data_IF_935077567344
#
_entry.id   IF_935077567344
#
_cell.length_a   1.000
_cell.length_b   1.000
_cell.length_c   1.000
_cell.angle_alpha   90.00
_cell.angle_beta   90.00
_cell.angle_gamma   90.00
#
_symmetry.space_group_name_H-M   'P 1'
#
loop_
_entity.id
_entity.type
_entity.pdbx_description
1 polymer ?
#
# COMPACT_ATOMS: atom_id res chain seq x y z
N UNK A 1 32.24 9.88 -49.52
CA UNK A 1 32.63 11.17 -48.19
C UNK A 1 31.07 11.51 -48.22
N UNK A 2 30.02 10.94 -47.06
CA UNK A 2 30.47 11.15 -45.60
C UNK A 2 29.52 10.72 -45.07
N UNK A 3 29.40 9.24 -44.85
CA UNK A 3 28.64 8.27 -43.94
C UNK A 3 28.47 8.49 -42.66
N UNK A 4 28.00 9.85 -42.39
CA UNK A 4 28.08 9.99 -40.70
C UNK A 4 27.36 11.16 -40.23
N UNK A 5 26.17 11.20 -40.84
CA UNK A 5 24.77 11.84 -40.81
C UNK A 5 23.73 11.48 -40.28
N UNK A 6 23.70 10.38 -40.32
CA UNK A 6 22.81 9.11 -39.40
C UNK A 6 23.00 9.21 -38.14
N UNK A 7 23.60 9.13 -37.24
CA UNK A 7 23.75 8.88 -36.16
C UNK A 7 23.62 9.66 -34.84
N UNK A 8 23.15 10.74 -35.41
CA UNK A 8 22.91 12.08 -34.46
C UNK A 8 21.02 12.38 -34.09
N UNK A 9 20.62 11.44 -34.31
CA UNK A 9 18.92 11.57 -34.38
C UNK A 9 18.45 10.42 -33.20
N UNK A 10 19.17 9.43 -33.66
CA UNK A 10 18.85 7.90 -32.30
C UNK A 10 19.29 8.34 -30.98
N UNK A 11 20.23 9.33 -30.62
CA UNK A 11 21.05 9.06 -29.55
C UNK A 11 20.19 10.06 -28.44
N UNK A 12 18.87 10.31 -28.26
CA UNK A 12 18.16 11.47 -27.58
C UNK A 12 17.10 10.93 -26.74
N UNK A 13 17.19 9.42 -27.21
CA UNK A 13 15.82 8.79 -26.69
C UNK A 13 16.39 7.72 -25.11
N UNK A 14 17.43 7.92 -24.93
CA UNK A 14 17.75 6.71 -24.02
C UNK A 14 18.30 7.29 -22.38
N UNK A 15 17.49 8.17 -21.84
CA UNK A 15 17.53 7.83 -20.45
C UNK A 15 16.50 8.68 -19.88
N UNK A 16 14.72 8.24 -19.84
CA UNK A 16 14.10 8.56 -19.24
C UNK A 16 14.40 6.92 -18.13
N UNK A 17 15.09 7.95 -16.96
CA UNK A 17 15.88 6.94 -15.63
C UNK A 17 14.43 7.24 -15.02
N UNK A 18 13.65 5.66 -15.16
CA UNK A 18 12.42 5.02 -14.17
C UNK A 18 13.17 5.28 -12.53
N UNK A 19 13.07 6.23 -11.99
CA UNK A 19 13.53 6.42 -11.03
C UNK A 19 11.68 5.82 -10.49
N UNK A 20 11.27 4.93 -9.97
CA UNK A 20 10.20 4.63 -9.15
C UNK A 20 10.67 5.61 -7.72
N UNK A 21 9.69 7.05 -8.19
CA UNK A 21 9.93 7.60 -7.02
C UNK A 21 9.42 6.77 -5.82
N UNK A 22 10.02 7.28 -4.38
CA UNK A 22 9.46 6.72 -3.07
C UNK A 22 8.54 7.26 -3.20
N UNK A 23 6.80 6.64 -3.44
CA UNK A 23 5.58 7.46 -3.25
C UNK A 23 5.60 7.95 -1.78
N UNK A 24 5.51 8.82 -0.99
CA UNK A 24 4.85 8.58 0.27
C UNK A 24 3.02 8.21 0.07
N UNK A 25 2.72 7.62 1.18
CA UNK A 25 1.58 7.36 0.65
C UNK A 25 0.91 7.70 2.68
N UNK A 26 0.68 8.65 2.74
CA UNK A 26 0.09 8.76 4.44
C UNK A 26 -1.08 8.08 5.22
N UNK A 27 -0.72 7.57 5.71
CA UNK A 27 -1.51 6.51 6.50
C UNK A 27 -2.48 7.26 7.76
N UNK A 28 -3.33 8.02 7.44
CA UNK A 28 -4.05 9.54 7.91
C UNK A 28 -5.77 8.39 8.28
N UNK A 29 -5.84 7.07 8.14
CA UNK A 29 -7.44 6.56 8.01
C UNK A 29 -8.33 7.25 7.22
N UNK A 30 -9.38 6.59 7.45
CA UNK A 30 -10.76 6.99 6.68
C UNK A 30 -11.46 8.19 7.30
N UNK A 31 -11.47 9.11 6.12
CA UNK A 31 -12.21 10.44 6.65
C UNK A 31 -13.48 10.73 6.56
N UNK A 32 -14.55 9.77 5.62
CA UNK A 32 -15.44 9.66 5.19
C UNK A 32 -16.88 9.15 6.50
N UNK A 33 -17.81 9.05 6.71
CA UNK A 33 -18.71 9.02 7.25
C UNK A 33 -18.49 9.39 9.12
N UNK A 34 -17.49 10.83 8.93
CA UNK A 34 -17.70 11.31 10.06
C UNK A 34 -18.80 12.71 10.38
N UNK A 35 -19.03 12.45 11.83
CA UNK A 35 -20.42 13.65 11.60
C UNK A 35 -19.18 15.03 12.06
N UNK A 36 -19.79 16.10 11.25
CA UNK A 36 -19.05 16.92 11.03
C UNK A 36 -19.19 18.22 11.86
N UNK A 37 -20.23 18.05 12.82
CA UNK A 37 -20.43 18.51 13.71
C UNK A 37 -19.53 18.20 15.34
N UNK A 38 -19.99 16.88 15.57
CA UNK A 38 -19.35 16.33 16.70
C UNK A 38 -18.10 15.73 16.48
N UNK A 39 -17.70 15.48 15.30
CA UNK A 39 -15.82 15.06 14.95
C UNK A 39 -16.39 13.27 15.60
N UNK A 40 -17.48 12.75 15.43
CA UNK A 40 -17.92 11.30 16.09
C UNK A 40 -17.24 10.19 14.84
N UNK A 41 -16.44 9.33 14.83
CA UNK A 41 -16.14 8.79 13.48
C UNK A 41 -16.84 7.16 13.54
N UNK A 42 -17.69 6.71 12.43
CA UNK A 42 -17.55 5.30 12.14
C UNK A 42 -16.95 4.12 13.34
N UNK A 43 -17.80 3.19 13.66
CA UNK A 43 -17.25 2.23 14.71
C UNK A 43 -16.75 1.17 13.77
N UNK A 44 -16.01 0.36 14.21
CA UNK A 44 -15.49 -1.05 13.53
C UNK A 44 -16.15 -1.67 14.80
N UNK A 45 -17.46 -2.36 13.55
CA UNK A 45 -18.30 -3.60 13.57
C UNK A 45 -17.55 -5.13 13.76
N UNK A 46 -18.76 -5.95 14.31
CA UNK A 46 -18.15 -7.10 14.41
C UNK A 46 -18.78 -7.74 12.87
N UNK A 47 -17.62 -8.23 12.86
CA UNK A 47 -18.35 -8.79 11.26
C UNK A 47 -18.97 -9.74 10.43
N UNK A 48 -19.29 -10.74 11.68
CA UNK A 48 -20.48 -11.29 11.40
C UNK A 48 -22.36 -10.70 11.77
N UNK A 49 -21.55 -9.61 12.12
CA UNK A 49 -23.10 -8.82 11.77
C UNK A 49 -23.41 -8.13 10.47
N UNK A 50 -21.96 -7.53 10.23
CA UNK A 50 -21.86 -6.91 8.86
C UNK A 50 -22.90 -8.24 7.75
N UNK A 51 -21.75 -9.43 7.86
CA UNK A 51 -22.45 -10.20 6.60
C UNK A 51 -23.56 -10.84 7.05
N UNK A 52 -23.93 -11.22 7.81
CA UNK A 52 -25.83 -11.21 7.97
C UNK A 52 -26.61 -10.05 7.95
N UNK A 53 -26.01 -9.20 7.92
CA UNK A 53 -27.44 -8.06 7.29
C UNK A 53 -27.18 -7.87 5.57
N UNK A 54 -26.31 -8.55 4.98
CA UNK A 54 -26.63 -8.81 3.79
C UNK A 54 -26.51 -7.42 2.55
N UNK A 55 -25.77 -6.27 3.39
CA UNK A 55 -25.83 -4.86 3.24
C UNK A 55 -24.87 -4.51 2.34
N UNK A 56 -24.96 -3.53 1.47
CA UNK A 56 -23.91 -2.72 0.40
C UNK A 56 -22.56 -2.14 1.43
N UNK A 57 -22.52 -2.36 2.79
CA UNK A 57 -21.20 -2.40 3.59
C UNK A 57 -20.60 -3.86 2.71
N UNK A 58 -21.09 -5.41 2.78
CA UNK A 58 -20.51 -6.37 2.92
C UNK A 58 -20.15 -6.39 1.57
N UNK A 59 -21.04 -6.20 0.51
CA UNK A 59 -20.73 -6.20 -1.18
C UNK A 59 -19.36 -5.11 -0.94
N UNK A 60 -19.64 -3.92 -0.55
CA UNK A 60 -18.29 -3.40 -0.80
C UNK A 60 -16.99 -3.68 -0.23
N UNK A 61 -17.10 -4.31 0.83
CA UNK A 61 -16.08 -4.77 1.72
C UNK A 61 -15.23 -6.02 1.01
N UNK A 62 -15.99 -7.03 0.40
CA UNK A 62 -15.67 -8.34 -0.83
C UNK A 62 -15.14 -7.23 -2.31
N UNK A 63 -15.66 -6.12 -2.69
CA UNK A 63 -15.53 -6.02 -3.63
C UNK A 63 -14.61 -5.21 -3.47
N UNK A 64 -13.76 -4.58 -3.02
CA UNK A 64 -12.71 -3.67 -2.72
C UNK A 64 -11.73 -4.83 -2.24
N UNK A 65 -11.78 -5.44 -1.21
CA UNK A 65 -10.98 -6.56 -0.84
C UNK A 65 -10.49 -7.85 -2.42
N UNK A 66 -11.10 -7.85 -3.41
CA UNK A 66 -10.73 -8.59 -4.44
C UNK A 66 -9.88 -7.47 -5.16
N UNK A 67 -10.37 -6.20 -5.57
CA UNK A 67 -9.49 -5.02 -6.24
C UNK A 67 -8.30 -5.31 -5.75
N UNK A 68 -7.96 -4.82 -4.50
CA UNK A 68 -6.77 -5.36 -4.05
C UNK A 68 -5.74 -6.01 -4.28
N UNK A 69 -6.54 -7.40 -3.92
CA UNK A 69 -5.83 -8.44 -4.52
C UNK A 69 -5.75 -9.07 -6.08
N UNK A 70 -6.64 -8.12 -6.92
CA UNK A 70 -6.38 -8.38 -8.61
C UNK A 70 -5.41 -7.35 -8.69
N UNK A 71 -4.43 -6.53 -7.99
CA UNK A 71 -3.59 -5.32 -8.16
C UNK A 71 -1.87 -5.62 -8.57
N UNK A 72 -1.54 -5.42 -9.09
CA UNK A 72 -0.15 -5.67 -9.81
C UNK A 72 0.56 -6.14 -8.65
N UNK A 73 1.18 -6.87 -8.63
CA UNK A 73 2.47 -6.90 -7.21
C UNK A 73 3.70 -5.57 -6.83
N UNK A 74 3.68 -5.15 -7.76
CA UNK A 74 4.35 -3.51 -8.00
C UNK A 74 3.54 -2.42 -7.78
N UNK A 75 2.19 -2.25 -7.49
CA UNK A 75 1.49 -1.12 -7.11
C UNK A 75 1.80 -1.83 -5.34
N UNK A 76 2.30 -0.53 -4.79
CA UNK A 76 2.14 -0.18 -3.36
C UNK A 76 0.79 -0.50 -2.63
N UNK A 77 -0.30 -0.26 -3.33
CA UNK A 77 -1.69 -0.38 -2.55
C UNK A 77 -1.79 -2.02 -2.71
N UNK A 78 -1.50 -2.68 -3.63
CA UNK A 78 -1.65 -4.00 -3.79
C UNK A 78 -1.82 -4.71 -2.67
N UNK A 79 -2.97 -5.89 -2.04
CA UNK A 79 -2.46 -6.24 -1.28
C UNK A 79 -1.40 -7.25 -0.79
N UNK A 80 -0.37 -7.83 -2.17
CA UNK A 80 0.80 -7.82 -2.01
C UNK A 80 2.14 -7.29 -1.38
N UNK A 81 1.70 -5.96 -1.77
CA UNK A 81 2.67 -4.92 -1.18
C UNK A 81 2.43 -4.52 0.13
N UNK A 82 1.08 -4.63 0.70
CA UNK A 82 0.65 -3.98 2.57
C UNK A 82 1.00 -5.45 2.65
N UNK A 83 0.70 -6.34 2.82
CA UNK A 83 0.89 -7.61 3.48
C UNK A 83 2.52 -7.84 3.88
N UNK A 84 3.27 -7.85 2.42
CA UNK A 84 4.68 -7.63 2.39
C UNK A 84 4.97 -6.65 3.39
N UNK A 85 4.97 -5.99 4.15
CA UNK A 85 4.91 -4.79 4.75
C UNK A 85 5.21 -5.58 6.23
N UNK A 86 4.74 -6.70 6.53
CA UNK A 86 4.60 -7.81 7.52
C UNK A 86 5.84 -9.06 7.96
N UNK A 87 6.27 -9.03 6.47
CA UNK A 87 7.33 -9.71 6.43
C UNK A 87 7.96 -10.02 4.88
N UNK A 88 8.14 -11.38 4.80
CA UNK A 88 8.23 -11.89 3.17
C UNK A 88 7.47 -11.15 2.24
N UNK A 89 8.28 -10.42 1.20
CA UNK A 89 9.51 -10.76 0.30
C UNK A 89 10.39 -10.20 1.21
N UNK A 90 10.46 -9.72 1.86
CA UNK A 90 11.49 -8.58 2.60
C UNK A 90 11.85 -7.14 2.03
N UNK A 91 10.81 -6.75 1.45
CA UNK A 91 11.34 -5.40 -0.10
C UNK A 91 10.57 -3.72 0.90
N UNK A 92 11.59 -2.77 0.44
CA UNK A 92 10.92 -1.47 0.60
C UNK A 92 9.58 -0.99 0.40
N UNK A 93 9.00 -0.44 0.70
CA UNK A 93 7.58 -0.41 0.99
C UNK A 93 7.83 1.39 1.14
N UNK A 94 6.91 1.78 -0.53
CA UNK A 94 6.51 3.52 -0.32
C UNK A 94 8.14 4.45 0.60
N UNK A 95 8.90 3.99 0.31
CA UNK A 95 10.17 4.24 -0.35
C UNK A 95 10.89 4.09 1.27
N UNK A 96 10.10 3.43 2.12
CA UNK A 96 11.26 3.35 3.63
C UNK A 96 11.25 1.59 3.63
N UNK A 97 12.13 1.39 5.24
CA UNK A 97 11.90 0.13 5.45
C UNK A 97 13.46 -0.46 5.29
N UNK A 98 12.99 -2.62 5.30
CA UNK A 98 14.57 -2.95 4.71
C UNK A 98 14.31 -3.05 3.42
N UNK A 99 16.01 -3.07 2.94
CA UNK A 99 16.40 -3.43 1.52
C UNK A 99 16.56 -4.62 1.08
N UNK A 100 16.25 -5.08 -0.06
CA UNK A 100 16.11 -6.52 -0.46
C UNK A 100 17.31 -7.31 -0.16
N UNK A 101 16.54 -8.33 0.45
CA UNK A 101 17.32 -9.18 1.06
C UNK A 101 17.53 -9.20 2.47
N UNK A 102 16.63 -8.34 3.43
CA UNK A 102 16.82 -8.41 4.74
C UNK A 102 15.96 -9.61 5.59
N UNK A 103 16.69 -10.26 6.68
CA UNK A 103 15.97 -11.23 7.04
C UNK A 103 14.90 -10.70 7.86
N UNK A 104 14.45 -9.37 8.26
CA UNK A 104 12.97 -9.84 8.73
C UNK A 104 11.94 -8.09 8.18
N UNK A 105 10.53 -8.43 8.19
CA UNK A 105 10.00 -7.40 8.18
C UNK A 105 9.65 -6.16 9.03
N UNK A 106 9.05 -5.43 9.09
CA UNK A 106 8.93 -3.60 9.26
C UNK A 106 8.26 -4.05 10.71
N UNK A 107 7.43 -5.12 11.02
CA UNK A 107 6.85 -5.47 12.01
C UNK A 107 7.41 -5.99 13.50
N UNK A 108 8.11 -5.45 14.55
CA UNK A 108 8.44 -5.73 15.32
C UNK A 108 7.67 -7.12 16.09
N UNK A 109 8.53 -8.04 15.89
CA UNK A 109 8.35 -9.50 17.06
C UNK A 109 9.13 -9.28 18.00
N UNK A 110 8.83 -9.86 19.09
CA UNK A 110 9.41 -9.95 21.00
C UNK A 110 9.93 -9.24 21.17
N UNK A 111 9.64 -7.87 20.55
CA UNK A 111 10.42 -6.87 21.63
C UNK A 111 9.08 -5.93 21.91
N UNK A 112 9.67 -5.49 23.24
CA UNK A 112 8.66 -4.43 24.62
C UNK A 112 8.29 -3.19 23.49
N UNK A 113 7.93 -3.21 22.31
CA UNK A 113 7.19 -2.01 21.77
C UNK A 113 5.35 -1.63 22.47
N UNK A 114 5.36 0.07 22.77
CA UNK A 114 3.70 0.17 22.59
C UNK A 114 3.15 -0.04 21.62
N UNK A 115 1.76 -0.57 21.94
CA UNK A 115 0.69 -0.80 21.16
C UNK A 115 0.53 -0.17 19.26
N UNK A 116 1.35 0.59 19.17
CA UNK A 116 1.25 1.31 17.97
C UNK A 116 1.49 1.50 17.21
N UNK A 117 2.08 0.35 16.65
CA UNK A 117 2.87 -0.50 15.17
C UNK A 117 1.57 -1.01 14.87
N UNK A 118 0.65 -1.93 15.41
CA UNK A 118 -0.17 -2.98 14.65
C UNK A 118 -1.43 -2.30 14.99
N UNK A 119 -1.14 -0.66 15.45
CA UNK A 119 -2.75 0.29 14.93
C UNK A 119 -2.45 0.66 13.70
N UNK A 120 -1.45 1.06 12.99
CA UNK A 120 -1.26 1.61 12.17
C UNK A 120 -1.32 1.07 10.97
N UNK A 121 -0.38 -0.45 10.70
CA UNK A 121 -0.86 -1.79 10.04
C UNK A 121 -2.07 -2.15 9.30
N UNK A 122 -3.27 -1.69 10.66
CA UNK A 122 -4.51 -2.04 10.43
C UNK A 122 -5.54 -0.89 9.92
N UNK A 123 -4.15 0.24 9.48
CA UNK A 123 -4.93 1.63 9.19
C UNK A 123 -4.54 1.44 7.47
N UNK A 124 -4.05 0.53 7.39
CA UNK A 124 -3.02 0.36 5.74
C UNK A 124 -4.14 -0.52 4.92
N UNK A 125 -5.11 -0.77 5.60
CA UNK A 125 -6.32 -2.21 5.06
C UNK A 125 -7.74 -1.21 5.21
N UNK A 126 -7.97 0.19 6.09
CA UNK A 126 -8.86 0.42 5.69
C UNK A 126 -9.54 1.54 4.82
#
# INVERSE_FOLDING_TARGET
MTALQFILVFGVLSAVQWFAAAQEIPVAGVRSGVNTRTGEMPIRRNINSVFDERGPQWDLYIAALTAMQDANETDPTSYFQIAGIHGQPYMAWSGGGPQTGADAGYCPHNVRHPKTSDATHNLDFD
#
